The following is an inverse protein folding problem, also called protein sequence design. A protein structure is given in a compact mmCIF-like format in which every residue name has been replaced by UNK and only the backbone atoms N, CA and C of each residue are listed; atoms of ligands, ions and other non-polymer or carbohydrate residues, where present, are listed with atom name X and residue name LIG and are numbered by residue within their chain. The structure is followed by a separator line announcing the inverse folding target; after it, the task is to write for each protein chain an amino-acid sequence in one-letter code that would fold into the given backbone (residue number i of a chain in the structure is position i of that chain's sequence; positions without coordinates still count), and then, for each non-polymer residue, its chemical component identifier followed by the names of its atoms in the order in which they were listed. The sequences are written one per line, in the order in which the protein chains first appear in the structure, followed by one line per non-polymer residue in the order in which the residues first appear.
data_IF_192781046683
#
_entry.id   IF_192781046683
#
_cell.length_a   1.000
_cell.length_b   1.000
_cell.length_c   1.000
_cell.angle_alpha   90.00
_cell.angle_beta   90.00
_cell.angle_gamma   90.00
#
_symmetry.space_group_name_H-M   'P 1'
#
loop_
_entity.id
_entity.type
_entity.pdbx_description
1 polymer ?
#
# COMPACT_ATOMS: atom_id res chain seq x y z
N UNK A 1 28.70 -0.52 7.58
CA UNK A 1 29.44 0.68 8.06
C UNK A 1 30.63 0.76 7.62
N UNK A 2 31.54 0.02 6.48
CA UNK A 2 32.73 0.78 5.96
C UNK A 2 32.17 1.56 5.16
N UNK A 3 30.46 1.01 4.69
CA UNK A 3 30.58 2.26 3.40
C UNK A 3 30.11 3.56 3.69
N UNK A 4 30.29 4.38 5.12
CA UNK A 4 30.33 5.32 5.36
C UNK A 4 31.71 5.93 5.67
N UNK A 5 32.50 4.67 5.35
CA UNK A 5 34.39 5.36 5.16
C UNK A 5 34.47 6.63 4.25
N UNK A 6 34.92 7.65 4.19
CA UNK A 6 35.36 8.70 3.43
C UNK A 6 36.52 9.23 3.00
N UNK A 7 37.40 8.83 4.20
CA UNK A 7 39.09 8.87 3.82
C UNK A 7 40.14 7.96 5.04
N UNK A 8 40.88 7.87 4.63
CA UNK A 8 41.99 7.44 5.73
C UNK A 8 43.29 8.05 5.61
N UNK A 9 43.50 8.27 6.84
CA UNK A 9 44.97 9.34 6.29
C UNK A 9 46.20 8.93 7.78
N UNK A 10 47.60 9.05 7.07
CA UNK A 10 48.49 8.79 7.87
C UNK A 10 49.37 9.93 8.20
N UNK A 11 49.88 9.97 9.66
CA UNK A 11 50.55 11.00 10.19
C UNK A 11 51.87 10.66 10.42
N UNK A 12 53.05 11.16 9.64
CA UNK A 12 54.55 10.57 10.59
C UNK A 12 55.28 11.92 11.22
N UNK A 13 55.90 12.18 11.85
CA UNK A 13 56.75 13.01 12.66
C UNK A 13 57.99 13.30 11.72
N UNK A 14 58.45 14.63 11.26
CA UNK A 14 57.58 15.97 11.49
C UNK A 14 56.92 15.98 10.41
N UNK A 15 55.52 16.23 10.85
CA UNK A 15 54.13 16.37 9.91
C UNK A 15 54.27 15.70 8.49
N UNK A 16 54.62 15.01 8.15
CA UNK A 16 54.27 13.96 7.20
C UNK A 16 52.79 13.54 6.97
N UNK A 17 52.25 14.22 5.97
CA UNK A 17 50.82 13.82 6.07
C UNK A 17 50.65 13.00 4.41
N UNK A 18 50.26 11.39 4.78
CA UNK A 18 50.26 10.92 3.57
C UNK A 18 48.62 10.10 3.28
N UNK A 19 48.20 10.18 2.47
CA UNK A 19 46.80 9.95 1.96
C UNK A 19 46.79 8.50 1.78
N UNK A 20 46.24 7.55 2.58
CA UNK A 20 46.30 6.09 2.76
C UNK A 20 44.67 5.91 1.18
N UNK A 21 43.72 6.81 1.50
CA UNK A 21 42.26 6.60 1.02
C UNK A 21 41.74 7.96 1.38
N UNK A 22 40.72 8.07 0.00
CA UNK A 22 40.08 9.69 0.33
C UNK A 22 40.56 10.76 -0.54
N UNK A 23 39.77 12.01 0.10
CA UNK A 23 40.53 13.04 0.14
C UNK A 23 41.35 13.90 0.24
N UNK A 24 42.79 14.82 0.13
CA UNK A 24 43.74 15.19 1.23
C UNK A 24 43.03 16.52 1.63
N UNK A 25 43.13 16.34 3.45
CA UNK A 25 42.21 17.46 4.07
C UNK A 25 42.75 18.70 3.89
N UNK A 26 41.66 19.51 4.31
CA UNK A 26 42.08 20.84 4.09
C UNK A 26 43.32 21.59 5.42
N UNK A 27 43.98 22.61 5.17
CA UNK A 27 44.62 23.15 6.72
C UNK A 27 43.88 23.04 7.71
N UNK A 28 43.01 23.64 8.04
CA UNK A 28 42.39 23.56 8.82
C UNK A 28 41.64 22.45 9.39
N UNK A 29 41.50 21.11 8.56
CA UNK A 29 41.32 19.98 8.96
C UNK A 29 42.08 19.19 9.56
N UNK A 30 43.65 18.99 8.76
CA UNK A 30 44.85 19.34 9.51
C UNK A 30 45.23 19.53 10.79
N UNK A 31 44.81 20.83 11.33
CA UNK A 31 45.25 20.95 12.63
C UNK A 31 44.34 20.35 13.69
N UNK A 32 43.26 19.90 13.03
CA UNK A 32 41.97 19.82 14.21
C UNK A 32 42.33 17.78 14.38
N UNK A 33 43.06 17.17 13.35
CA UNK A 33 43.42 15.81 13.43
C UNK A 33 44.46 15.76 14.26
N UNK A 34 45.49 16.60 14.24
CA UNK A 34 46.64 16.75 14.97
C UNK A 34 46.46 17.12 16.53
N UNK A 35 45.12 17.61 17.08
CA UNK A 35 44.97 17.37 18.38
C UNK A 35 43.99 16.28 18.68
N UNK A 36 43.74 15.25 17.59
CA UNK A 36 43.08 14.34 18.12
C UNK A 36 44.33 13.80 18.09
N UNK A 37 45.50 13.40 17.58
CA UNK A 37 46.59 12.41 17.53
C UNK A 37 47.21 12.14 19.42
N UNK A 38 46.74 11.42 19.93
CA UNK A 38 46.85 11.07 21.26
C UNK A 38 47.39 9.70 21.33
N UNK A 39 47.68 9.61 22.66
CA UNK A 39 48.82 8.38 22.77
C UNK A 39 47.59 6.78 23.36
N UNK A 40 46.60 7.06 22.77
CA UNK A 40 45.21 6.40 23.34
C UNK A 40 44.57 6.46 21.84
N UNK A 41 43.62 4.78 21.23
CA UNK A 41 42.62 5.52 20.07
C UNK A 41 41.87 6.37 20.66
N UNK A 42 41.65 7.16 19.88
CA UNK A 42 40.44 8.29 20.09
C UNK A 42 39.22 8.22 19.07
N UNK A 43 38.20 8.57 19.42
CA UNK A 43 37.13 9.07 18.33
C UNK A 43 36.35 9.90 18.72
N UNK A 44 36.48 11.30 17.93
CA UNK A 44 35.84 12.64 17.58
C UNK A 44 35.07 13.04 16.89
N UNK A 45 34.41 13.69 16.67
CA UNK A 45 33.01 14.28 15.56
C UNK A 45 33.64 14.85 15.61
N UNK A 46 34.06 15.29 13.49
CA UNK A 46 34.42 15.91 12.87
C UNK A 46 33.59 16.22 11.39
N UNK A 47 32.90 17.74 11.70
CA UNK A 47 31.54 18.00 11.33
C UNK A 47 30.16 17.13 11.33
N UNK A 48 29.72 16.59 10.09
CA UNK A 48 28.38 15.71 10.27
C UNK A 48 29.16 14.19 10.42
N UNK A 49 30.27 13.87 10.48
CA UNK A 49 31.32 12.81 10.49
C UNK A 49 32.15 12.41 11.99
N UNK A 50 32.69 11.19 12.02
CA UNK A 50 33.15 10.66 13.00
C UNK A 50 34.72 10.47 12.31
N UNK A 51 35.67 11.13 13.41
CA UNK A 51 37.01 10.57 12.86
C UNK A 51 37.66 9.68 14.41
N UNK A 52 38.40 8.69 13.89
CA UNK A 52 39.03 7.91 14.77
C UNK A 52 40.30 7.79 14.60
N UNK A 53 41.31 8.26 15.38
CA UNK A 53 42.66 8.28 15.34
C UNK A 53 43.12 6.88 16.58
N UNK A 54 44.11 5.96 15.94
CA UNK A 54 44.70 4.99 16.27
C UNK A 54 46.02 4.75 16.11
N UNK A 55 46.95 5.33 17.48
CA UNK A 55 48.30 4.88 17.50
C UNK A 55 48.99 4.02 16.73
N UNK A 56 49.67 4.29 15.63
CA UNK A 56 50.97 3.36 15.50
C UNK A 56 52.26 2.68 15.93
N UNK A 57 52.97 4.03 16.57
CA UNK A 57 53.77 4.19 16.88
C UNK A 57 53.93 5.93 17.88
N UNK A 58 55.37 5.88 18.67
CA UNK A 58 55.35 6.68 19.30
C UNK A 58 55.00 8.19 18.36
N UNK A 59 55.81 8.22 17.12
CA UNK A 59 55.68 9.16 15.85
C UNK A 59 54.65 9.09 14.98
N UNK A 60 53.83 7.96 14.81
CA UNK A 60 53.04 8.08 13.88
C UNK A 60 51.46 7.51 14.41
N UNK A 61 50.60 8.09 13.77
CA UNK A 61 49.11 7.87 13.57
C UNK A 61 48.30 7.62 12.14
N UNK A 62 46.95 6.59 12.34
CA UNK A 62 46.21 6.51 11.44
C UNK A 62 45.34 7.07 11.95
N UNK A 63 44.44 8.17 10.97
CA UNK A 63 42.79 8.97 11.34
C UNK A 63 42.17 8.23 10.06
N UNK A 64 40.94 7.37 10.79
CA UNK A 64 39.88 7.01 9.62
C UNK A 64 38.77 7.96 9.66
N UNK A 65 38.56 8.61 8.53
CA UNK A 65 37.18 9.59 8.40
C UNK A 65 35.88 8.52 8.03
N UNK A 66 34.99 8.93 9.03
CA UNK A 66 33.92 8.41 8.75
C UNK A 66 32.74 9.97 8.78
N UNK A 67 31.55 9.46 7.27
CA UNK A 67 30.61 10.32 6.35
C UNK A 67 29.73 10.32 7.66
N UNK A 68 29.62 9.29 8.46
CA UNK A 68 28.00 9.40 9.75
C UNK A 68 28.76 8.84 10.99
N UNK A 69 28.15 9.22 11.77
CA UNK A 69 28.21 8.95 13.57
C UNK A 69 27.70 7.69 13.75
N UNK A 70 28.42 6.69 13.82
CA UNK A 70 28.02 5.23 14.17
C UNK A 70 27.23 5.09 15.60
N UNK A 71 26.33 4.38 15.63
CA UNK A 71 25.08 3.83 16.95
C UNK A 71 26.05 3.73 17.85
N UNK A 72 25.78 4.20 18.99
CA UNK A 72 26.44 3.48 20.13
C UNK A 72 26.70 2.43 20.87
N UNK A 73 25.47 1.88 20.43
CA UNK A 73 25.53 0.19 20.56
C UNK A 73 27.00 -0.47 19.92
N UNK A 74 27.47 -0.05 18.48
CA UNK A 74 27.97 -0.28 17.65
C UNK A 74 29.45 -0.03 17.71
N UNK A 75 29.50 1.28 18.56
CA UNK A 75 30.71 1.69 18.55
C UNK A 75 32.76 1.21 18.63
N UNK A 76 31.76 0.23 19.96
CA UNK A 76 33.48 -0.47 20.79
C UNK A 76 33.98 -1.44 19.20
N UNK A 77 32.84 -1.70 18.82
CA UNK A 77 32.99 -2.90 17.78
C UNK A 77 34.22 -2.83 16.70
N UNK A 78 33.34 -1.50 16.47
CA UNK A 78 33.81 -0.28 14.64
C UNK A 78 35.42 -0.24 15.37
N UNK A 79 35.82 0.67 17.18
CA UNK A 79 36.51 0.58 17.19
C UNK A 79 37.72 -0.17 17.32
N UNK A 80 37.66 -1.52 17.56
CA UNK A 80 37.90 -2.83 17.85
C UNK A 80 38.64 -3.60 16.73
N UNK A 81 37.56 -3.41 15.57
CA UNK A 81 38.04 -3.29 13.71
C UNK A 81 38.73 -2.48 13.33
N UNK A 82 38.76 -1.37 13.78
CA UNK A 82 39.75 -0.48 12.93
C UNK A 82 41.01 -0.38 13.89
N UNK A 83 41.17 -1.20 15.26
CA UNK A 83 42.46 -1.05 15.75
C UNK A 83 43.39 -2.14 14.95
N UNK A 84 42.15 -3.66 14.81
CA UNK A 84 43.38 -4.63 14.53
C UNK A 84 43.92 -3.91 12.83
N UNK A 85 42.34 -3.48 11.79
CA UNK A 85 42.90 -2.90 10.36
C UNK A 85 43.99 -1.72 10.58
N UNK A 86 44.03 -1.13 11.62
CA UNK A 86 44.99 -0.23 11.63
C UNK A 86 46.50 -0.90 12.17
N UNK A 87 47.08 -1.78 12.58
CA UNK A 87 47.92 -3.04 12.90
C UNK A 87 48.57 -3.53 11.67
N UNK A 88 47.53 -4.28 10.92
CA UNK A 88 47.44 -4.31 9.95
C UNK A 88 48.32 -3.57 8.84
N UNK A 89 47.93 -1.99 8.75
CA UNK A 89 48.41 -1.25 7.77
C UNK A 89 49.83 -0.60 8.22
N UNK A 90 50.15 -0.89 10.10
CA UNK A 90 51.38 -0.32 10.11
C UNK A 90 52.72 -1.20 9.08
N UNK A 91 52.25 -2.64 9.06
CA UNK A 91 52.78 -3.12 8.32
C UNK A 91 53.17 -2.69 6.86
N UNK A 92 52.22 -2.10 6.28
CA UNK A 92 52.36 -1.54 5.26
C UNK A 92 53.51 -0.10 5.40
N UNK A 93 53.34 0.34 6.36
CA UNK A 93 53.94 1.78 6.22
C UNK A 93 55.56 1.75 6.61
N UNK A 94 56.87 2.23 5.87
CA UNK A 94 58.28 2.17 5.95
C UNK A 94 58.42 2.51 7.84
N UNK A 95 58.90 1.69 8.33
CA UNK A 95 59.66 1.86 10.13
C UNK A 95 60.98 2.36 9.36
N UNK A 96 61.49 3.30 10.25
CA UNK A 96 62.64 3.47 10.35
C UNK A 96 63.90 1.78 10.65
N UNK A 97 64.93 2.12 9.84
CA UNK A 97 66.02 0.72 9.15
C UNK A 97 66.36 0.09 10.49
N UNK A 98 65.94 0.27 11.80
CA UNK A 98 66.78 0.10 13.30
C UNK A 98 66.31 -0.83 13.39
N UNK A 99 65.42 -1.81 13.46
CA UNK A 99 64.73 -2.73 14.41
C UNK A 99 64.64 -4.26 14.11
N UNK A 100 65.07 -4.11 12.60
CA UNK A 100 65.01 -5.71 11.91
C UNK A 100 66.38 -6.65 11.78
N UNK A 101 66.89 -7.34 12.68
CA UNK A 101 67.99 -8.00 12.37
C UNK A 101 67.59 -9.36 10.84
N UNK A 102 68.48 -8.92 10.37
CA UNK A 102 68.29 -9.60 9.09
C UNK A 102 68.86 -11.52 9.21
N UNK A 103 67.70 -12.64 8.94
CA UNK A 103 67.63 -13.36 8.86
C UNK A 103 68.23 -14.12 7.69
N UNK A 104 69.80 -13.98 6.74
CA UNK A 104 69.99 -13.88 5.55
C UNK A 104 69.57 -15.61 4.81
N UNK A 105 69.71 -15.16 3.48
CA UNK A 105 69.71 -16.25 2.75
C UNK A 105 70.02 -15.30 1.82
N UNK A 106 71.18 -15.38 1.17
CA UNK A 106 71.73 -15.18 -0.46
C UNK A 106 71.30 -15.88 -1.38
N UNK A 107 70.59 -15.27 -2.35
CA UNK A 107 71.16 -15.24 -3.98
C UNK A 107 70.00 -14.90 -4.86
N UNK A 108 69.49 -14.27 -5.49
CA UNK A 108 69.87 -13.65 -6.79
C UNK A 108 68.12 -13.86 -7.15
N UNK A 109 67.40 -12.27 -7.20
CA UNK A 109 66.25 -12.61 -7.85
C UNK A 109 66.24 -10.79 -7.83
N UNK A 110 64.92 -10.21 -8.57
CA UNK A 110 64.98 -8.78 -9.24
C UNK A 110 63.89 -8.23 -8.05
N UNK A 111 64.64 -6.81 -8.28
CA UNK A 111 63.94 -5.99 -7.25
C UNK A 111 62.69 -6.54 -6.39
N UNK A 112 62.31 -6.63 -4.88
CA UNK A 112 60.98 -6.83 -4.45
C UNK A 112 60.46 -5.59 -4.55
N UNK A 113 59.43 -5.80 -5.28
CA UNK A 113 58.01 -4.21 -5.17
C UNK A 113 57.70 -4.22 -3.97
N UNK A 114 57.77 -3.14 -3.31
CA UNK A 114 57.86 -2.93 -1.72
C UNK A 114 55.99 -3.04 -2.05
N UNK A 115 55.31 -3.49 -0.77
CA UNK A 115 53.83 -2.89 -0.71
C UNK A 115 53.71 -1.61 -0.90
N UNK A 116 54.37 -0.43 -0.38
CA UNK A 116 54.10 1.03 -0.85
C UNK A 116 54.00 1.07 -2.17
N UNK A 117 55.08 0.77 -2.86
CA UNK A 117 55.18 0.55 -4.66
C UNK A 117 54.07 0.58 -5.09
N UNK A 118 53.09 -0.58 -4.71
CA UNK A 118 52.10 -1.27 -5.25
C UNK A 118 50.99 -0.47 -5.13
N UNK A 119 50.69 0.58 -3.99
CA UNK A 119 49.62 1.24 -3.35
C UNK A 119 49.71 2.56 -4.12
N UNK A 120 51.05 3.25 -4.35
CA UNK A 120 51.48 4.06 -5.55
C UNK A 120 51.12 4.07 -6.84
N UNK A 121 51.33 2.72 -7.45
CA UNK A 121 51.22 2.30 -9.01
C UNK A 121 49.70 2.02 -8.90
N UNK A 122 48.87 1.66 -7.80
CA UNK A 122 47.60 1.45 -7.75
C UNK A 122 46.82 2.97 -7.73
N UNK A 123 47.05 3.64 -7.36
CA UNK A 123 46.53 5.05 -6.77
C UNK A 123 47.10 5.76 -8.56
N UNK A 124 48.06 6.03 -9.12
CA UNK A 124 48.55 6.09 -10.79
C UNK A 124 47.56 5.46 -11.81
N UNK A 125 46.96 3.95 -11.80
CA UNK A 125 46.68 3.01 -12.44
C UNK A 125 44.80 3.82 -12.42
N UNK A 126 44.31 4.04 -11.17
CA UNK A 126 43.03 4.25 -11.16
C UNK A 126 42.69 5.65 -11.23
N UNK A 127 43.45 6.75 -11.27
CA UNK A 127 43.46 8.22 -12.14
C UNK A 127 42.89 9.08 -10.94
N UNK A 128 43.60 8.77 -10.16
CA UNK A 128 42.69 9.79 -8.92
C UNK A 128 41.33 9.88 -8.51
N UNK A 129 40.52 8.97 -8.78
CA UNK A 129 39.44 8.68 -8.68
C UNK A 129 39.06 8.44 -7.25
N UNK A 130 38.07 9.76 -6.78
CA UNK A 130 37.79 9.87 -5.62
C UNK A 130 37.14 8.56 -4.75
N UNK A 131 36.25 7.81 -5.72
CA UNK A 131 35.59 6.64 -5.20
C UNK A 131 35.67 5.45 -6.49
N UNK A 132 36.52 4.51 -6.97
CA UNK A 132 36.65 3.77 -8.04
C UNK A 132 35.83 2.63 -7.56
N UNK A 133 34.97 2.37 -8.65
CA UNK A 133 34.36 1.11 -8.72
C UNK A 133 35.40 -0.46 -7.50
N UNK A 134 34.52 -1.14 -7.30
CA UNK A 134 34.79 -2.14 -6.30
C UNK A 134 36.12 -3.10 -7.63
N UNK A 135 34.95 -3.59 -8.54
CA UNK A 135 35.31 -4.53 -9.61
C UNK A 135 36.46 -3.72 -9.85
N UNK A 136 36.65 -2.49 -10.84
CA UNK A 136 37.73 -1.76 -11.42
C UNK A 136 38.97 -2.12 -10.57
N UNK A 137 38.84 -1.72 -9.04
CA UNK A 137 39.90 -1.71 -7.96
C UNK A 137 40.74 -2.99 -8.24
N UNK A 138 39.87 -4.23 -7.84
CA UNK A 138 40.41 -5.70 -8.15
C UNK A 138 40.66 -6.20 -9.16
N UNK A 139 40.33 -5.67 -10.21
CA UNK A 139 41.02 -6.06 -11.97
C UNK A 139 42.10 -5.19 -11.99
N UNK A 140 42.30 -3.92 -11.51
CA UNK A 140 43.63 -3.30 -11.80
C UNK A 140 45.19 -3.76 -10.66
N UNK A 141 44.28 -4.11 -9.50
CA UNK A 141 45.29 -4.90 -8.30
C UNK A 141 45.47 -5.83 -8.75
N UNK A 142 44.75 -6.64 -9.72
CA UNK A 142 45.52 -7.97 -10.09
C UNK A 142 46.22 -7.59 -11.58
N UNK A 143 45.90 -6.72 -12.39
CA UNK A 143 47.24 -6.18 -13.24
C UNK A 143 48.33 -5.99 -12.82
N UNK A 144 48.24 -5.26 -11.91
CA UNK A 144 49.60 -4.62 -11.07
C UNK A 144 50.23 -5.93 -10.91
N UNK A 145 49.87 -6.62 -9.72
CA UNK A 145 50.76 -8.08 -9.41
C UNK A 145 51.29 -8.81 -10.70
N UNK A 146 50.60 -8.74 -12.11
CA UNK A 146 51.29 -9.66 -13.46
C UNK A 146 52.07 -8.60 -13.44
N UNK A 147 52.03 -7.18 -14.08
CA UNK A 147 52.78 -6.44 -14.48
C UNK A 147 54.31 -5.95 -13.66
N UNK A 148 54.27 -6.44 -12.18
CA UNK A 148 55.26 -6.47 -11.29
C UNK A 148 56.03 -7.73 -11.12
N UNK A 149 55.45 -8.65 -11.79
CA UNK A 149 56.06 -9.73 -11.91
C UNK A 149 56.10 -11.28 -10.84
N UNK A 150 55.17 -10.39 -10.03
CA UNK A 150 54.75 -10.86 -8.71
C UNK A 150 54.08 -12.29 -8.55
N UNK A 151 53.07 -12.28 -10.17
CA UNK A 151 52.30 -13.33 -10.39
C UNK A 151 52.03 -13.72 -11.94
N UNK A 152 52.05 -14.35 -12.77
CA UNK A 152 52.04 -14.88 -13.90
C UNK A 152 50.46 -14.71 -14.51
N UNK A 153 49.60 -14.73 -13.32
CA UNK A 153 48.43 -14.32 -13.53
C UNK A 153 47.41 -14.91 -12.61
N UNK A 154 45.67 -14.62 -12.20
CA UNK A 154 45.61 -14.70 -10.85
C UNK A 154 44.02 -14.65 -10.82
N UNK A 155 43.36 -15.24 -10.18
CA UNK A 155 41.98 -14.80 -9.42
C UNK A 155 42.11 -14.19 -8.02
N UNK A 156 41.12 -13.45 -7.88
CA UNK A 156 40.67 -12.64 -6.48
C UNK A 156 39.02 -13.14 -6.57
N UNK A 157 39.04 -14.05 -5.37
CA UNK A 157 37.59 -14.69 -4.63
C UNK A 157 36.87 -13.67 -3.94
N UNK A 158 35.96 -13.53 -3.96
CA UNK A 158 34.87 -13.38 -2.95
C UNK A 158 33.79 -14.20 -2.13
N UNK A 159 34.46 -15.14 -0.75
CA UNK A 159 34.15 -15.87 -0.27
C UNK A 159 33.33 -15.74 0.81
N UNK A 160 31.67 -16.31 0.38
CA UNK A 160 30.77 -16.25 1.14
C UNK A 160 31.02 -17.35 2.90
N UNK A 161 29.88 -17.37 4.00
CA UNK A 161 29.93 -17.84 5.14
C UNK A 161 30.25 -19.65 4.48
N UNK A 162 29.49 -20.03 3.49
CA UNK A 162 29.39 -21.61 2.90
C UNK A 162 30.25 -21.85 1.63
N UNK A 163 30.20 -20.72 0.72
CA UNK A 163 30.72 -21.23 -0.79
C UNK A 163 31.34 -19.83 -1.56
N UNK A 164 32.15 -19.86 -2.55
CA UNK A 164 32.34 -18.80 -3.08
C UNK A 164 31.18 -17.81 -3.98
N UNK A 165 31.57 -16.65 -4.11
CA UNK A 165 30.43 -15.85 -4.62
C UNK A 165 30.27 -15.20 -5.53
N UNK A 166 31.60 -14.65 -6.03
CA UNK A 166 32.30 -13.64 -7.07
C UNK A 166 33.81 -13.76 -7.23
N UNK A 167 34.15 -13.53 -8.20
CA UNK A 167 35.36 -13.41 -8.73
C UNK A 167 35.61 -12.39 -9.68
N UNK A 168 37.40 -12.27 -9.67
CA UNK A 168 37.96 -11.58 -10.86
C UNK A 168 39.14 -11.84 -11.13
N UNK A 169 39.26 -11.86 -12.74
CA UNK A 169 40.80 -12.47 -13.27
C UNK A 169 41.29 -11.60 -13.62
N UNK A 170 43.09 -11.93 -13.71
CA UNK A 170 43.87 -11.31 -13.96
C UNK A 170 43.78 -11.63 -15.82
N UNK A 171 43.38 -12.29 -16.31
CA UNK A 171 43.12 -12.51 -17.71
C UNK A 171 42.17 -13.84 -18.50
N UNK A 172 42.00 -13.36 -19.19
CA UNK A 172 40.86 -14.12 -19.65
C UNK A 172 41.26 -15.67 -20.12
N UNK A 173 42.21 -15.99 -19.95
CA UNK A 173 42.84 -17.58 -20.41
C UNK A 173 42.52 -18.39 -18.98
N UNK A 174 42.39 -17.55 -18.01
CA UNK A 174 42.30 -18.82 -16.50
C UNK A 174 40.12 -18.67 -16.48
N UNK A 175 39.52 -17.89 -17.70
CA UNK A 175 38.04 -17.70 -17.21
C UNK A 175 37.44 -19.55 -17.84
N UNK A 176 37.95 -20.27 -18.81
CA UNK A 176 37.44 -21.75 -19.02
C UNK A 176 37.53 -22.65 -17.62
N UNK A 177 38.42 -22.44 -16.73
CA UNK A 177 38.54 -23.03 -15.41
C UNK A 177 38.21 -22.74 -14.38
N UNK A 178 37.94 -21.39 -14.16
CA UNK A 178 37.38 -20.46 -12.81
C UNK A 178 36.50 -21.12 -11.84
N UNK A 179 35.78 -21.98 -12.12
CA UNK A 179 35.00 -22.70 -11.14
C UNK A 179 35.84 -23.75 -10.54
N UNK A 180 36.68 -25.06 -11.43
CA UNK A 180 37.67 -25.62 -10.70
C UNK A 180 38.97 -24.61 -10.31
N UNK A 181 39.57 -23.77 -10.40
CA UNK A 181 40.16 -22.75 -9.45
C UNK A 181 39.43 -22.81 -7.94
N UNK A 182 37.65 -21.89 -8.23
CA UNK A 182 37.34 -22.18 -7.12
C UNK A 182 36.91 -23.69 -6.11
N UNK A 183 36.92 -24.25 -6.70
CA UNK A 183 36.60 -25.87 -6.09
C UNK A 183 38.09 -25.71 -5.32
N UNK A 184 39.11 -26.12 -5.61
CA UNK A 184 40.43 -26.29 -5.04
C UNK A 184 40.65 -24.73 -4.06
N UNK A 185 40.29 -23.87 -4.01
CA UNK A 185 40.87 -22.62 -3.29
C UNK A 185 39.59 -23.19 -2.24
N UNK A 186 37.98 -23.67 -2.30
CA UNK A 186 37.43 -23.75 -1.29
C UNK A 186 37.85 -25.19 -0.47
N UNK A 187 38.75 -25.76 -1.10
CA UNK A 187 38.99 -27.78 -0.82
C UNK A 187 40.08 -27.11 0.86
N UNK A 188 40.93 -25.97 -0.09
CA UNK A 188 42.01 -26.03 1.01
C UNK A 188 41.75 -24.67 2.23
N UNK A 189 40.66 -24.15 2.58
CA UNK A 189 39.79 -23.13 3.35
C UNK A 189 39.51 -24.02 4.76
N UNK A 190 40.66 -23.73 5.72
CA UNK A 190 40.43 -24.21 7.00
C UNK A 190 39.41 -23.40 7.89
N UNK A 191 39.76 -23.27 9.32
CA UNK A 191 39.38 -22.76 10.77
C UNK A 191 39.95 -21.49 10.94
N UNK A 192 40.76 -21.42 10.26
CA UNK A 192 42.06 -19.87 10.06
C UNK A 192 42.82 -19.57 9.12
N UNK A 193 42.77 -18.66 8.68
CA UNK A 193 43.05 -18.34 7.41
C UNK A 193 44.71 -18.71 6.87
N UNK A 194 44.64 -18.99 5.75
CA UNK A 194 45.64 -20.21 5.28
C UNK A 194 46.37 -19.45 4.20
N UNK A 195 47.53 -19.13 4.04
CA UNK A 195 48.58 -19.01 3.16
C UNK A 195 49.74 -19.93 2.97
N UNK A 196 49.39 -20.44 1.43
CA UNK A 196 50.50 -21.48 1.14
C UNK A 196 50.78 -21.40 -0.14
N UNK A 197 51.88 -21.89 -0.90
CA UNK A 197 52.55 -21.86 -1.75
C UNK A 197 52.62 -23.21 -2.05
N UNK A 198 52.07 -23.87 -3.80
CA UNK A 198 52.23 -25.57 -3.75
C UNK A 198 52.56 -25.14 -5.11
N UNK A 199 53.68 -25.86 -5.77
CA UNK A 199 54.86 -25.95 -6.54
C UNK A 199 54.32 -27.15 -7.34
N UNK A 200 54.21 -26.94 -8.69
CA UNK A 200 53.62 -27.91 -9.93
C UNK A 200 54.24 -29.29 -9.84
N UNK A 201 55.46 -29.73 -9.13
CA UNK A 201 56.13 -30.94 -8.90
C UNK A 201 56.08 -31.68 -7.52
N UNK A 202 55.15 -31.08 -6.99
CA UNK A 202 54.56 -31.83 -5.21
C UNK A 202 53.52 -32.67 -6.05
N UNK A 203 53.47 -34.41 -5.72
CA UNK A 203 52.50 -35.36 -5.25
C UNK A 203 52.08 -35.44 -4.60
N UNK A 204 51.47 -34.68 -3.70
CA UNK A 204 50.97 -34.54 -2.17
C UNK A 204 49.49 -34.69 -2.90
N UNK A 205 48.91 -35.72 -2.08
CA UNK A 205 47.41 -35.96 -2.51
C UNK A 205 46.46 -34.82 -1.90
N UNK A 206 46.86 -33.82 -0.63
CA UNK A 206 46.01 -32.87 -0.47
C UNK A 206 46.22 -31.50 -1.41
N UNK A 207 47.23 -31.43 -1.94
CA UNK A 207 47.50 -30.65 -2.73
C UNK A 207 47.31 -30.86 -4.70
N UNK A 208 47.37 -31.97 -5.35
CA UNK A 208 47.11 -32.55 -5.96
C UNK A 208 46.24 -31.51 -7.38
N UNK A 209 45.32 -31.10 -7.25
CA UNK A 209 44.59 -30.01 -7.80
C UNK A 209 44.92 -29.19 -8.18
N UNK A 210 45.74 -28.69 -7.08
CA UNK A 210 46.38 -27.50 -7.27
C UNK A 210 47.98 -27.72 -8.26
N UNK A 211 48.52 -28.62 -7.78
CA UNK A 211 49.75 -28.81 -8.93
C UNK A 211 49.38 -29.02 -10.05
N UNK A 212 48.24 -30.19 -10.31
CA UNK A 212 47.98 -30.31 -11.49
C UNK A 212 47.34 -28.63 -12.54
N UNK A 213 46.60 -27.77 -11.72
CA UNK A 213 46.48 -26.71 -12.21
C UNK A 213 47.57 -25.48 -12.80
N UNK A 214 48.17 -25.37 -11.97
CA UNK A 214 49.53 -24.70 -12.33
C UNK A 214 50.15 -25.66 -13.50
N UNK A 215 50.78 -27.11 -13.40
CA UNK A 215 51.04 -27.35 -14.42
C UNK A 215 50.57 -27.19 -15.78
N UNK A 216 48.98 -27.10 -15.95
CA UNK A 216 48.37 -27.25 -17.00
C UNK A 216 48.28 -25.57 -17.56
N UNK A 217 48.67 -24.37 -16.44
CA UNK A 217 48.70 -23.32 -17.08
C UNK A 217 50.09 -22.75 -17.22
N UNK A 218 50.91 -23.67 -17.30
CA UNK A 218 52.30 -23.58 -17.40
C UNK A 218 52.92 -22.79 -16.31
N UNK A 219 52.80 -22.73 -15.12
CA UNK A 219 53.60 -22.02 -14.00
C UNK A 219 54.25 -23.03 -12.87
N UNK A 220 55.18 -22.55 -12.47
CA UNK A 220 55.96 -23.06 -11.41
C UNK A 220 55.20 -23.53 -10.12
N UNK A 221 54.08 -22.36 -9.56
CA UNK A 221 53.69 -22.76 -8.36
C UNK A 221 52.58 -22.34 -8.46
N UNK A 222 51.74 -22.42 -7.79
CA UNK A 222 50.16 -21.77 -7.44
C UNK A 222 50.10 -21.49 -5.84
N UNK A 223 49.94 -20.06 -5.57
CA UNK A 223 49.96 -19.13 -4.31
C UNK A 223 48.49 -19.48 -3.76
N UNK A 224 48.50 -19.34 -2.96
CA UNK A 224 46.72 -19.22 -1.78
C UNK A 224 46.89 -18.68 -1.12
N UNK A 225 45.86 -17.09 -0.89
CA UNK A 225 46.03 -16.50 0.69
C UNK A 225 44.21 -16.77 0.47
N UNK A 226 43.97 -17.68 1.55
CA UNK A 226 42.29 -17.89 1.76
C UNK A 226 41.74 -17.34 3.10
N UNK A 227 40.94 -17.06 3.30
CA UNK A 227 40.17 -16.95 4.36
C UNK A 227 39.58 -17.59 5.36
N UNK A 228 39.65 -17.38 6.55
CA UNK A 228 38.67 -18.82 6.99
C UNK A 228 37.65 -19.22 7.13
N UNK A 229 37.23 -20.54 7.14
CA UNK A 229 35.71 -20.97 6.67
C UNK A 229 34.89 -20.63 7.66
N UNK A 230 33.46 -20.49 7.14
CA UNK A 230 32.50 -19.24 8.11
C UNK A 230 32.58 -18.20 8.14
N UNK A 231 33.52 -17.77 7.88
CA UNK A 231 33.62 -16.14 7.84
C UNK A 231 33.70 -15.29 5.94
N UNK A 232 32.92 -14.21 5.91
CA UNK A 232 33.05 -13.57 4.50
C UNK A 232 34.23 -12.98 4.24
N UNK A 233 35.14 -12.77 3.39
CA UNK A 233 36.24 -12.80 3.28
C UNK A 233 36.30 -12.67 1.87
N UNK A 234 37.77 -12.22 1.48
CA UNK A 234 38.30 -12.28 0.08
C UNK A 234 39.17 -12.89 0.22
N UNK A 235 39.51 -13.94 -0.91
CA UNK A 235 41.13 -14.75 -0.94
C UNK A 235 41.43 -14.61 -2.27
N UNK A 236 42.77 -14.77 -2.51
CA UNK A 236 43.80 -14.71 -3.70
C UNK A 236 43.76 -16.03 -4.02
N UNK A 237 44.59 -16.51 -5.34
CA UNK A 237 44.89 -17.96 -6.16
C UNK A 237 45.70 -17.00 -7.21
N UNK A 238 46.70 -17.10 -7.05
CA UNK A 238 47.86 -17.12 -8.02
C UNK A 238 48.67 -17.81 -8.59
N UNK A 239 49.34 -18.21 -9.78
CA UNK A 239 50.05 -18.66 -10.92
C UNK A 239 51.31 -17.89 -10.77
N UNK A 240 52.48 -18.19 -10.96
CA UNK A 240 53.57 -17.63 -10.71
C UNK A 240 54.63 -18.63 -10.42
N UNK A 241 56.25 -18.15 -10.10
CA UNK A 241 57.41 -19.00 -9.92
C UNK A 241 57.27 -19.76 -8.47
N UNK A 242 57.98 -20.49 -8.28
CA UNK A 242 58.34 -21.46 -6.91
C UNK A 242 58.42 -20.26 -5.93
N UNK A 243 58.98 -19.40 -5.64
CA UNK A 243 59.09 -18.32 -4.69
C UNK A 243 58.11 -17.09 -4.48
N UNK A 244 56.68 -16.89 -4.94
CA UNK A 244 55.91 -16.38 -4.74
C UNK A 244 55.65 -15.16 -3.41
N UNK A 245 56.24 -14.34 -3.82
CA UNK A 245 55.94 -13.49 -2.42
C UNK A 245 54.53 -13.38 -1.34
N UNK A 246 54.15 -13.74 -0.31
CA UNK A 246 52.76 -13.97 0.01
C UNK A 246 53.08 -13.20 0.98
N UNK A 247 54.05 -12.59 1.62
CA UNK A 247 53.61 -10.94 2.10
C UNK A 247 52.97 -10.07 0.93
N UNK A 248 53.55 -9.79 -0.47
CA UNK A 248 52.95 -8.81 -1.28
C UNK A 248 51.34 -9.60 -1.16
N UNK A 249 51.31 -10.47 -1.33
CA UNK A 249 49.85 -11.12 -1.84
C UNK A 249 48.70 -10.68 -0.68
N UNK A 250 49.47 -11.04 0.55
CA UNK A 250 48.35 -10.39 1.41
C UNK A 250 48.16 -9.18 1.73
N UNK A 251 49.20 -8.38 1.48
CA UNK A 251 49.33 -6.89 1.07
C UNK A 251 48.08 -6.53 0.07
N UNK A 252 48.24 -7.50 -1.01
CA UNK A 252 47.29 -6.70 -2.04
C UNK A 252 45.96 -7.14 -1.23
N UNK A 253 45.86 -8.45 -1.03
CA UNK A 253 44.30 -8.69 -0.18
C UNK A 253 43.54 -7.53 0.60
N UNK A 254 44.48 -6.56 1.44
CA UNK A 254 44.37 -6.01 2.35
C UNK A 254 43.82 -4.52 1.84
N UNK A 255 44.24 -4.51 1.27
CA UNK A 255 43.90 -3.11 -0.13
C UNK A 255 42.65 -3.15 -0.70
N UNK A 256 42.73 -4.53 -1.45
CA UNK A 256 41.08 -4.67 -1.59
C UNK A 256 40.28 -4.99 -0.55
N UNK A 257 40.26 -5.54 0.66
CA UNK A 257 39.48 -5.25 1.37
C UNK A 257 38.93 -3.99 2.09
N UNK A 258 39.95 -2.87 1.98
CA UNK A 258 39.85 -1.76 2.03
C UNK A 258 38.53 -0.62 1.27
N UNK A 259 38.71 -1.23 -0.03
CA UNK A 259 37.46 -1.06 -1.15
C UNK A 259 36.79 -1.73 -1.21
N UNK A 260 36.49 -2.64 -1.16
CA UNK A 260 35.38 -4.08 -1.20
C UNK A 260 35.44 -4.59 0.29
N UNK A 261 35.19 -3.99 1.74
CA UNK A 261 35.03 -4.77 2.75
C UNK A 261 33.73 -6.14 2.82
N UNK A 262 34.34 -7.26 3.33
CA UNK A 262 33.66 -8.31 3.32
C UNK A 262 32.21 -8.26 3.90
N UNK A 263 31.12 -8.52 3.75
CA UNK A 263 30.04 -7.80 3.87
C UNK A 263 28.87 -8.97 5.51
N UNK A 264 29.30 -8.26 6.29
CA UNK A 264 29.18 -9.10 8.01
C UNK A 264 27.96 -9.62 7.74
N UNK A 265 28.22 -11.08 8.46
CA UNK A 265 27.47 -12.01 8.51
C UNK A 265 25.76 -11.10 9.70
N UNK A 266 25.02 -11.82 8.80
CA UNK A 266 23.37 -11.20 8.92
C UNK A 266 22.59 -10.86 8.68
N UNK A 267 23.06 -9.71 7.37
CA UNK A 267 22.26 -8.66 6.67
C UNK A 267 21.29 -9.25 6.17
N UNK A 268 21.11 -10.79 5.60
CA UNK A 268 19.74 -11.51 5.16
C UNK A 268 18.70 -11.39 5.86
N UNK A 269 18.93 -11.77 6.94
CA UNK A 269 17.92 -12.31 8.09
C UNK A 269 16.46 -10.81 8.07
N UNK A 270 17.86 -9.81 8.05
CA UNK A 270 16.68 -8.27 8.33
C UNK A 270 16.12 -7.88 7.34
N UNK A 271 15.92 -8.57 5.68
CA UNK A 271 15.33 -8.31 4.70
C UNK A 271 14.24 -9.32 4.74
N UNK A 272 14.19 -10.47 5.17
CA UNK A 272 13.11 -11.53 5.34
C UNK A 272 11.96 -11.12 6.21
N UNK A 273 12.52 -10.25 7.73
CA UNK A 273 11.55 -9.59 8.36
C UNK A 273 11.48 -8.20 7.61
N UNK A 274 11.27 -8.01 7.05
CA UNK A 274 10.94 -6.34 6.63
C UNK A 274 9.93 -6.98 5.58
N UNK A 275 9.77 -7.44 4.68
CA UNK A 275 9.20 -8.26 3.86
C UNK A 275 7.87 -9.15 4.14
N UNK A 276 8.01 -9.88 5.32
CA UNK A 276 7.05 -10.65 6.36
C UNK A 276 5.81 -9.34 6.82
N UNK A 277 6.53 -8.34 7.34
CA UNK A 277 5.29 -7.06 7.90
C UNK A 277 4.93 -6.43 6.89
N UNK A 278 5.50 -6.15 5.65
CA UNK A 278 4.34 -5.58 4.19
C UNK A 278 3.88 -6.76 4.19
N UNK A 279 3.94 -7.99 3.96
CA UNK A 279 3.12 -9.06 3.67
C UNK A 279 1.78 -9.06 4.52
N UNK A 280 2.27 -8.69 5.51
CA UNK A 280 1.31 -8.72 7.04
C UNK A 280 0.02 -7.62 6.97
N UNK A 281 0.96 -6.36 6.94
CA UNK A 281 0.21 -5.23 6.78
C UNK A 281 -0.78 -5.20 5.46
N UNK A 282 -0.72 -5.69 4.30
CA UNK A 282 -1.43 -5.93 2.95
C UNK A 282 -2.61 -6.62 3.02
N UNK A 283 -1.98 -7.83 4.00
CA UNK A 283 -2.67 -9.01 4.00
C UNK A 283 -4.39 -8.43 4.98
N UNK A 284 -4.29 -7.58 6.00
CA UNK A 284 -4.70 -7.12 6.88
C UNK A 284 -5.83 -6.07 6.06
N UNK A 285 -5.29 -5.51 5.41
CA UNK A 285 -5.66 -4.20 4.66
C UNK A 285 -6.86 -4.90 3.71
N UNK A 286 -6.17 -5.93 3.24
CA UNK A 286 -7.58 -6.81 2.52
C UNK A 286 -8.43 -7.18 2.89
N UNK A 287 -8.10 -7.67 4.13
CA UNK A 287 -9.24 -8.64 5.21
C UNK A 287 -10.19 -7.01 5.68
N UNK A 288 -9.43 -5.70 5.78
CA UNK A 288 -10.70 -4.55 6.24
C UNK A 288 -11.35 -4.23 5.01
N UNK A 289 -10.91 -4.23 3.89
CA UNK A 289 -11.67 -3.63 2.47
C UNK A 289 -12.52 -4.86 2.13
N UNK A 290 -12.91 -6.13 2.45
CA UNK A 290 -13.28 -7.06 2.12
C UNK A 290 -14.65 -7.23 3.00
N UNK A 291 -14.62 -6.36 3.99
CA UNK A 291 -15.64 -6.05 5.07
C UNK A 291 -16.86 -5.63 4.57
N UNK A 292 -18.38 -5.95 4.64
CA UNK A 292 -19.37 -5.62 3.85
C UNK A 292 -19.74 -4.26 4.53
N UNK A 293 -19.36 -3.09 3.80
CA UNK A 293 -20.13 -1.90 4.39
C UNK A 293 -21.43 -1.54 3.97
N UNK A 294 -22.50 -1.69 5.58
CA UNK A 294 -23.73 -1.19 5.38
C UNK A 294 -24.30 0.26 4.40
N UNK A 295 -24.68 -0.52 3.61
CA UNK A 295 -25.50 0.65 2.43
C UNK A 295 -26.74 0.99 3.15
N UNK A 296 -26.76 1.91 3.80
CA UNK A 296 -28.01 2.85 3.74
C UNK A 296 -28.57 3.47 2.74
N UNK A 297 -29.72 3.45 2.32
CA UNK A 297 -30.62 4.07 1.22
C UNK A 297 -31.47 4.69 1.80
N UNK A 298 -31.76 6.02 1.63
CA UNK A 298 -32.65 7.01 2.65
C UNK A 298 -33.21 7.39 0.91
N UNK A 299 -34.65 7.69 1.26
CA UNK A 299 -35.95 7.80 0.79
C UNK A 299 -36.73 8.70 1.78
N UNK A 300 -37.17 9.46 1.07
CA UNK A 300 -38.45 10.44 1.05
C UNK A 300 -39.90 9.19 1.11
N UNK A 301 -40.06 9.98 2.25
CA UNK A 301 -41.47 9.01 2.15
C UNK A 301 -42.87 10.10 2.64
N UNK A 302 -44.40 9.61 2.07
CA UNK A 302 -45.00 10.61 2.13
C UNK A 302 -46.56 9.19 3.10
N UNK A 303 -46.58 10.11 4.38
CA UNK A 303 -47.73 9.16 5.13
C UNK A 303 -49.24 8.95 4.11
N UNK A 304 -49.59 7.93 3.95
CA UNK A 304 -51.17 7.71 3.58
C UNK A 304 -51.63 6.95 4.62
N UNK A 305 -53.29 7.01 4.30
CA UNK A 305 -53.85 6.36 5.07
C UNK A 305 -53.64 4.67 4.38
N UNK A 306 -53.99 3.61 5.16
CA UNK A 306 -54.08 2.65 4.79
C UNK A 306 -55.42 1.90 3.93
N UNK A 307 -56.18 2.46 4.56
CA UNK A 307 -57.67 1.81 4.21
C UNK A 307 -58.46 3.46 3.82
N UNK A 308 -59.09 4.26 2.95
CA UNK A 308 -59.92 5.03 2.41
C UNK A 308 -60.69 4.96 1.77
N UNK A 309 -61.56 5.34 2.35
CA UNK A 309 -63.22 5.42 1.54
C UNK A 309 -63.64 6.69 1.10
N UNK A 310 -63.34 6.85 -0.14
CA UNK A 310 -64.25 7.76 -0.96
C UNK A 310 -65.44 8.34 -1.20
N UNK A 311 -66.12 9.21 -0.89
CA UNK A 311 -67.75 9.33 -0.63
C UNK A 311 -67.58 10.17 -2.17
N UNK A 312 -68.63 10.02 -3.18
CA UNK A 312 -68.44 10.13 -4.32
C UNK A 312 -70.28 10.82 -4.72
N UNK A 313 -70.58 12.45 -5.59
CA UNK A 313 -71.16 12.82 -5.90
C UNK A 313 -72.63 11.86 -6.65
N UNK A 314 -73.71 11.54 -6.43
CA UNK A 314 -74.53 10.26 -6.94
C UNK A 314 -75.51 11.36 -8.42
N UNK A 315 -74.99 12.49 -8.36
CA UNK A 315 -76.14 13.44 -9.15
C UNK A 315 -75.43 14.45 -8.92
N UNK A 316 -75.55 16.02 -10.46
CA UNK A 316 -75.53 17.03 -10.60
C UNK A 316 -76.04 17.70 -9.57
N UNK A 317 -75.04 18.84 -8.50
CA UNK A 317 -76.32 19.07 -7.30
C UNK A 317 -75.22 20.77 -7.13
N UNK A 318 -75.46 21.36 -6.27
CA UNK A 318 -74.90 22.54 -5.90
C UNK A 318 -75.14 22.37 -4.35
N UNK A 319 -73.97 22.50 -3.25
CA UNK A 319 -73.39 22.22 -2.10
C UNK A 319 -74.39 23.16 -1.54
N UNK A 320 -75.15 23.05 -0.57
CA UNK A 320 -76.33 24.00 0.32
C UNK A 320 -75.48 24.05 1.61
N UNK A 321 -74.72 22.96 1.99
CA UNK A 321 -73.88 22.78 3.68
C UNK A 321 -73.31 21.94 3.49
N UNK A 322 -72.18 22.17 4.00
CA UNK A 322 -71.12 21.05 4.41
C UNK A 322 -71.37 20.86 6.43
N UNK A 323 -71.46 19.98 6.71
CA UNK A 323 -71.92 19.35 8.61
C UNK A 323 -70.43 19.40 8.93
N UNK A 324 -69.33 18.59 8.05
CA UNK A 324 -68.19 18.34 8.45
C UNK A 324 -66.89 18.66 7.98
N UNK A 325 -65.51 18.78 8.36
CA UNK A 325 -64.76 19.79 8.28
C UNK A 325 -63.66 18.32 8.50
N UNK A 326 -62.53 18.30 7.77
CA UNK A 326 -61.00 17.38 7.66
C UNK A 326 -60.62 17.23 9.39
N UNK A 327 -60.20 16.35 10.24
CA UNK A 327 -60.40 15.82 11.06
C UNK A 327 -61.31 15.37 11.91
N UNK A 328 -62.41 15.65 11.38
CA UNK A 328 -63.95 15.10 12.44
C UNK A 328 -64.25 13.81 12.56
N UNK A 329 -64.86 13.07 12.81
CA UNK A 329 -65.11 11.99 13.48
C UNK A 329 -66.30 11.93 13.46
N UNK A 330 -66.75 10.41 11.99
CA UNK A 330 -67.85 10.26 11.91
C UNK A 330 -68.18 8.75 11.76
N UNK A 331 -69.23 8.53 12.34
CA UNK A 331 -70.26 7.30 12.65
C UNK A 331 -70.91 7.15 10.86
N UNK A 332 -71.10 5.30 10.79
CA UNK A 332 -71.38 5.22 9.29
C UNK A 332 -72.87 5.57 9.27
N UNK A 333 -73.96 5.93 8.14
CA UNK A 333 -74.77 7.15 7.64
C UNK A 333 -74.75 8.31 8.62
N UNK A 334 -73.82 9.20 9.47
CA UNK A 334 -73.82 10.59 9.72
C UNK A 334 -74.08 11.47 8.17
N UNK A 335 -74.83 12.23 8.49
CA UNK A 335 -74.89 13.54 7.52
C UNK A 335 -73.61 14.06 7.27
N UNK A 336 -72.82 14.21 6.04
CA UNK A 336 -71.70 14.48 5.57
C UNK A 336 -71.97 16.15 4.71
N UNK A 337 -72.66 16.31 4.47
CA UNK A 337 -73.19 16.99 3.57
C UNK A 337 -74.82 17.12 2.71
N UNK A 338 -74.99 18.38 2.30
CA UNK A 338 -76.39 18.72 1.99
C UNK A 338 -76.41 19.11 0.75
N UNK A 339 -76.91 18.67 -0.66
CA UNK A 339 -77.00 19.51 -1.86
C UNK A 339 -78.38 19.52 -2.55
N UNK A 340 -78.59 20.20 -3.26
CA UNK A 340 -80.12 20.95 -3.79
C UNK A 340 -79.59 20.83 -5.41
N UNK A 341 -79.94 20.72 -5.82
CA UNK A 341 -80.46 20.18 -7.60
C UNK A 341 -81.64 21.00 -7.96
N UNK A 342 -81.52 22.36 -8.55
CA UNK A 342 -83.00 22.91 -8.97
C UNK A 342 -83.46 21.97 -10.10
N UNK A 343 -82.82 21.62 -10.71
CA UNK A 343 -82.89 20.69 -11.81
C UNK A 343 -84.16 19.48 -11.89
N UNK A 344 -83.24 18.55 -11.08
CA UNK A 344 -84.64 17.27 -10.13
C UNK A 344 -85.82 18.07 -9.49
N UNK A 345 -85.41 19.66 -8.63
CA UNK A 345 -86.94 20.12 -8.00
C UNK A 345 -88.02 20.23 -9.34
N UNK A 346 -87.45 20.94 -10.38
CA UNK A 346 -88.39 21.53 -11.26
C UNK A 346 -88.83 20.05 -12.25
N UNK A 347 -87.78 19.16 -12.18
CA UNK A 347 -88.71 17.44 -12.57
C UNK A 347 -89.79 17.01 -12.11
N UNK A 348 -89.65 17.42 -10.81
CA UNK A 348 -90.24 16.85 -9.40
C UNK A 348 -91.64 17.76 -9.34
N UNK A 349 -91.84 19.33 -9.57
CA UNK A 349 -92.92 19.33 -9.64
C UNK A 349 -93.67 19.01 -11.28
N UNK A 350 -92.75 19.14 -12.37
CA UNK A 350 -93.37 18.81 -13.68
C UNK A 350 -94.52 17.53 -13.71
N UNK A 351 -93.51 16.46 -12.90
CA UNK A 351 -94.00 14.87 -13.17
C UNK A 351 -95.62 14.95 -11.76
N UNK A 352 -95.36 15.84 -10.69
CA UNK A 352 -96.73 16.20 -9.85
C UNK A 352 -97.47 16.39 -10.18
N UNK A 353 -97.85 17.33 -11.27
CA UNK A 353 -98.43 18.30 -12.10
C UNK A 353 -98.99 17.47 -13.52
N UNK A 354 -98.30 16.63 -14.38
CA UNK A 354 -98.95 15.24 -14.72
C UNK A 354 -99.49 13.97 -13.99
N UNK A 355 -99.29 13.78 -12.79
CA UNK A 355 -99.96 13.12 -11.70
C UNK A 355 -101.59 13.96 -11.60
N UNK A 356 -101.47 15.14 -11.02
CA UNK A 356 -102.64 15.64 -11.17
C UNK A 356 -103.57 15.77 -12.29
N UNK A 357 -103.18 15.94 -13.63
CA UNK A 357 -103.87 15.82 -14.57
C UNK A 357 -104.15 14.03 -15.08
N UNK A 358 -103.29 13.28 -15.09
CA UNK A 358 -103.90 11.85 -15.21
C UNK A 358 -105.04 11.60 -13.79
N UNK A 359 -104.69 11.90 -12.17
CA UNK A 359 -106.48 12.02 -12.06
C UNK A 359 -107.54 12.33 -12.16
N UNK A 360 -107.42 13.52 -12.56
CA UNK A 360 -108.63 14.46 -13.42
C UNK A 360 -109.05 13.61 -14.34
N UNK A 361 -108.45 13.69 -15.35
CA UNK A 361 -108.22 12.45 -16.75
C UNK A 361 -109.35 11.06 -16.34
N UNK A 362 -108.65 10.26 -15.24
CA UNK A 362 -109.16 9.18 -14.55
C UNK A 362 -110.65 9.54 -13.94
N UNK A 363 -110.72 10.39 -13.12
CA UNK A 363 -111.98 10.92 -12.87
C UNK A 363 -113.32 11.29 -13.24
N UNK A 364 -112.64 11.64 -14.36
CA UNK A 364 -113.37 12.35 -15.67
C UNK A 364 -113.75 11.21 -16.49
N UNK A 365 -113.16 10.05 -16.90
CA UNK A 365 -113.73 8.53 -17.48
C UNK A 365 -114.32 7.56 -16.38
N UNK A 366 -114.12 8.04 -15.36
CA UNK A 366 -115.07 7.42 -14.54
C UNK A 366 -117.00 7.65 -14.11
N UNK A 367 -116.37 9.42 -14.53
CA UNK A 367 -118.05 10.01 -14.38
C UNK A 367 -118.85 10.18 -15.74
N UNK A 368 -118.13 9.38 -17.08
CA UNK A 368 -118.80 9.61 -18.10
C UNK A 368 -118.72 8.09 -18.27
N UNK A 369 -118.56 7.05 -17.37
CA UNK A 369 -118.73 5.39 -18.02
C UNK A 369 -118.00 4.96 -18.64
N UNK A 370 -116.81 5.84 -19.19
CA UNK A 370 -115.81 5.26 -19.94
C UNK A 370 -114.98 4.13 -19.50
N UNK A 371 -114.84 2.87 -19.06
CA UNK A 371 -114.21 2.16 -18.62
C UNK A 371 -112.94 1.49 -19.14
N UNK A 372 -112.81 1.74 -20.34
CA UNK A 372 -111.10 1.32 -20.86
C UNK A 372 -110.23 2.73 -20.95
N UNK A 373 -110.57 3.78 -20.91
CA UNK A 373 -110.31 4.76 -21.12
C UNK A 373 -110.00 5.17 -19.39
N UNK A 374 -110.50 4.79 -18.67
CA UNK A 374 -110.28 4.94 -16.86
C UNK A 374 -109.25 3.89 -16.39
N UNK A 375 -109.13 2.65 -16.89
CA UNK A 375 -108.04 2.09 -17.24
C UNK A 375 -106.31 1.96 -17.85
N UNK A 376 -106.96 2.81 -19.16
CA UNK A 376 -105.63 3.31 -19.35
C UNK A 376 -104.95 4.89 -18.72
N UNK A 377 -106.13 5.30 -18.12
CA UNK A 377 -105.42 6.50 -17.09
C UNK A 377 -105.13 6.13 -15.74
N UNK A 378 -105.74 5.36 -15.25
CA UNK A 378 -105.11 4.99 -14.14
C UNK A 378 -103.59 4.38 -13.95
N UNK A 379 -103.60 3.13 -15.64
CA UNK A 379 -102.20 2.98 -15.71
C UNK A 379 -101.39 3.62 -15.74
N UNK A 380 -101.48 5.24 -16.85
CA UNK A 380 -100.31 6.33 -16.68
C UNK A 380 -100.07 7.03 -15.11
N UNK A 381 -101.16 7.14 -14.23
CA UNK A 381 -100.99 7.26 -13.32
C UNK A 381 -100.13 6.88 -12.52
N UNK A 382 -99.91 5.21 -12.44
CA UNK A 382 -99.18 4.63 -12.04
C UNK A 382 -97.84 4.49 -12.60
N UNK A 383 -97.60 5.21 -13.70
CA UNK A 383 -96.00 5.38 -14.62
C UNK A 383 -95.69 6.08 -14.06
N UNK A 384 -96.39 7.63 -13.81
CA UNK A 384 -96.17 9.00 -13.11
C UNK A 384 -95.79 9.12 -11.93
N UNK A 385 -96.39 8.10 -10.65
CA UNK A 385 -96.33 8.09 -9.68
C UNK A 385 -94.90 7.22 -9.42
N UNK A 386 -94.63 6.35 -9.83
CA UNK A 386 -93.50 5.49 -10.13
C UNK A 386 -92.01 6.51 -10.18
N UNK A 387 -92.12 7.80 -11.35
CA UNK A 387 -91.30 8.38 -11.72
C UNK A 387 -91.06 9.04 -10.54
N UNK A 388 -92.34 10.23 -10.00
CA UNK A 388 -91.92 10.73 -8.45
C UNK A 388 -91.32 10.66 -7.59
N UNK A 389 -91.59 9.11 -7.57
CA UNK A 389 -90.74 7.95 -6.51
C UNK A 389 -89.47 7.96 -7.30
N UNK A 390 -89.51 7.75 -8.02
CA UNK A 390 -87.93 7.59 -8.49
C UNK A 390 -86.87 9.07 -8.41
N UNK A 391 -87.64 10.43 -8.82
CA UNK A 391 -87.17 11.40 -8.46
C UNK A 391 -86.63 12.01 -7.13
N UNK A 392 -87.91 11.76 -5.96
CA UNK A 392 -87.83 11.53 -4.65
C UNK A 392 -86.35 10.76 -4.43
N UNK A 393 -86.29 9.83 -4.86
CA UNK A 393 -85.26 8.72 -4.60
C UNK A 393 -83.97 9.27 -4.76
N UNK A 394 -84.44 10.08 -5.93
CA UNK A 394 -82.73 10.92 -6.22
C UNK A 394 -82.72 11.89 -5.69
N UNK A 395 -83.49 12.99 -5.14
CA UNK A 395 -83.11 13.93 -4.37
C UNK A 395 -82.57 13.68 -2.89
N UNK A 396 -83.35 12.43 -2.15
CA UNK A 396 -83.19 12.05 -0.95
C UNK A 396 -81.40 11.47 -1.46
N UNK A 397 -80.58 10.73 -2.22
CA UNK A 397 -79.91 10.76 -2.67
C UNK A 397 -78.96 11.65 -2.37
N UNK A 398 -78.95 13.30 -2.72
CA UNK A 398 -78.65 14.27 -2.54
C UNK A 398 -78.01 14.62 -1.36
N UNK A 399 -78.25 14.09 0.18
CA UNK A 399 -77.54 14.20 1.16
C UNK A 399 -76.95 12.98 1.55
N UNK A 400 -75.42 13.89 1.31
CA UNK A 400 -74.51 12.56 1.07
C UNK A 400 -74.26 12.12 2.80
N UNK A 401 -74.39 10.80 3.02
CA UNK A 401 -73.79 10.16 4.19
C UNK A 401 -72.63 9.47 4.35
N UNK A 402 -71.97 9.09 5.20
CA UNK A 402 -71.00 8.70 5.56
C UNK A 402 -71.05 6.80 5.33
N UNK A 403 -70.18 6.15 4.61
CA UNK A 403 -70.31 4.64 4.09
C UNK A 403 -69.63 4.36 5.37
N UNK A 404 -68.71 4.79 5.78
CA UNK A 404 -68.16 3.97 7.43
C UNK A 404 -67.78 4.65 8.36
N UNK A 405 -67.94 4.22 9.65
CA UNK A 405 -67.20 4.74 10.50
C UNK A 405 -66.22 5.03 10.01
N UNK A 406 -65.45 6.46 10.50
CA UNK A 406 -63.97 6.82 10.63
C UNK A 406 -63.36 8.25 10.88
N UNK A 407 -62.42 9.05 10.37
CA UNK A 407 -61.94 10.39 10.12
C UNK A 407 -61.93 10.76 8.89
N UNK A 408 -62.56 12.37 8.87
CA UNK A 408 -62.73 12.68 7.47
C UNK A 408 -61.09 12.98 7.27
N UNK A 409 -60.51 12.90 6.45
CA UNK A 409 -59.08 13.36 5.98
C UNK A 409 -59.15 14.70 4.88
N UNK A 410 -60.48 14.40 4.18
CA UNK A 410 -60.75 15.51 2.65
C UNK A 410 -62.29 15.63 2.51
N UNK A 411 -62.49 16.89 2.49
CA UNK A 411 -63.37 17.46 2.63
C UNK A 411 -63.37 18.66 1.88
N UNK A 412 -65.12 18.94 0.48
CA UNK A 412 -64.90 20.29 0.06
C UNK A 412 -64.99 21.08 1.19
N UNK A 413 -64.62 22.62 0.92
CA UNK A 413 -64.44 23.42 1.96
C UNK A 413 -65.62 24.07 2.27
N UNK A 414 -66.30 24.06 3.26
CA UNK A 414 -67.47 25.02 3.75
C UNK A 414 -67.40 26.51 3.33
N UNK A 415 -66.48 27.16 2.93
CA UNK A 415 -66.63 28.62 2.47
C UNK A 415 -66.73 28.37 0.55
N UNK A 416 -66.85 27.30 -0.07
CA UNK A 416 -67.27 26.53 -1.17
C UNK A 416 -69.19 26.83 -1.48
N UNK A 417 -69.46 26.66 -0.22
CA UNK A 417 -70.94 26.55 -0.52
C UNK A 417 -71.71 27.69 -1.48
N UNK A 418 -72.13 26.83 -2.52
CA UNK A 418 -73.13 27.41 -3.46
C UNK A 418 -72.53 26.56 -4.27
N UNK A 419 -71.57 26.11 -4.67
CA UNK A 419 -70.59 25.59 -5.72
C UNK A 419 -71.56 24.45 -6.46
N UNK A 420 -71.42 23.98 -7.36
CA UNK A 420 -71.93 23.24 -8.63
C UNK A 420 -70.81 22.38 -8.62
N UNK A 421 -71.59 20.69 -8.18
CA UNK A 421 -70.13 19.27 -7.90
C UNK A 421 -71.08 18.46 -9.09
N UNK A 422 -70.07 17.87 -9.55
CA UNK A 422 -71.00 17.27 -10.76
C UNK A 422 -71.07 15.61 -9.87
N UNK A 423 -71.36 14.67 -11.28
CA UNK A 423 -72.11 13.56 -10.38
C UNK A 423 -70.20 12.93 -10.79
N UNK A 424 -69.91 12.01 -10.05
CA UNK A 424 -68.81 11.31 -9.40
C UNK A 424 -67.81 11.87 -8.81
N UNK A 425 -67.79 13.36 -8.60
CA UNK A 425 -67.03 14.33 -8.06
C UNK A 425 -66.82 13.77 -6.76
N UNK A 426 -65.32 13.59 -5.91
CA UNK A 426 -65.52 13.72 -4.53
C UNK A 426 -66.13 14.26 -3.69
N UNK A 427 -66.90 14.33 -2.87
CA UNK A 427 -67.30 14.87 -1.90
C UNK A 427 -66.35 14.81 -0.31
N UNK A 428 -66.27 13.71 -0.30
CA UNK A 428 -65.35 13.71 1.34
C UNK A 428 -64.60 12.50 1.19
N UNK A 429 -63.63 11.83 2.09
CA UNK A 429 -62.43 11.37 1.92
C UNK A 429 -62.87 10.48 3.81
N UNK A 430 -63.28 9.46 3.67
CA UNK A 430 -63.06 8.91 5.20
C UNK A 430 -62.14 7.69 5.33
N UNK A 431 -61.51 8.14 6.20
CA UNK A 431 -60.34 6.96 6.79
C UNK A 431 -60.81 5.98 7.63
N UNK A 432 -60.98 4.51 7.65
CA UNK A 432 -61.78 3.57 8.55
C UNK A 432 -60.73 3.08 9.62
N UNK A 433 -59.09 3.00 8.81
CA UNK A 433 -58.29 2.46 10.01
C UNK A 433 -57.14 3.74 10.14
N UNK A 434 -56.66 3.09 11.73
CA UNK A 434 -55.74 4.02 12.41
C UNK A 434 -54.51 3.81 11.35
N UNK A 435 -54.20 2.59 10.63
CA UNK A 435 -53.23 2.27 10.41
C UNK A 435 -52.76 3.17 9.19
N UNK A 436 -51.34 3.48 8.93
CA UNK A 436 -50.88 4.53 7.94
C UNK A 436 -49.93 3.63 7.11
N UNK A 437 -49.93 4.00 5.75
CA UNK A 437 -49.24 3.34 5.21
C UNK A 437 -47.78 4.42 4.55
N UNK A 438 -46.98 3.87 4.63
CA UNK A 438 -45.81 5.02 4.42
C UNK A 438 -45.33 4.66 2.89
N UNK A 439 -45.37 5.51 1.56
CA UNK A 439 -45.38 5.45 -0.17
C UNK A 439 -43.72 6.24 -0.12
N UNK A 440 -43.08 5.07 0.25
CA UNK A 440 -41.22 5.71 0.01
C UNK A 440 -41.10 6.00 -1.63
N UNK A 441 -40.43 6.96 -2.05
CA UNK A 441 -39.88 6.74 -3.30
C UNK A 441 -38.64 7.52 -3.30
N UNK A 442 -38.09 5.93 -4.25
CA UNK A 442 -36.58 6.28 -4.53
C UNK A 442 -36.26 6.39 -5.64
N UNK A 443 -34.86 7.23 -5.64
CA UNK A 443 -34.35 7.23 -6.78
C UNK A 443 -33.88 6.22 -7.97
N UNK A 444 -33.98 6.20 -9.04
CA UNK A 444 -33.72 5.03 -9.80
C UNK A 444 -32.78 4.07 -10.12
N UNK A 445 -31.69 4.88 -9.22
CA UNK A 445 -30.30 3.84 -8.69
C UNK A 445 -30.83 3.34 -7.87
N UNK A 446 -31.68 3.46 -6.64
CA UNK A 446 -31.19 2.32 -5.45
C UNK A 446 -32.48 2.14 -5.55
N UNK A 447 -33.24 1.81 -6.03
CA UNK A 447 -34.50 1.13 -6.65
C UNK A 447 -33.97 -0.61 -6.33
N UNK A 448 -33.06 -0.48 -7.37
CA UNK A 448 -32.25 -1.64 -7.20
C UNK A 448 -31.72 -2.43 -6.17
N UNK A 449 -30.92 -1.85 -4.95
CA UNK A 449 -30.57 -1.77 -3.76
C UNK A 449 -31.91 -2.46 -2.87
N UNK A 450 -32.88 -1.83 -2.79
CA UNK A 450 -34.45 -2.24 -2.37
C UNK A 450 -34.91 -3.30 -2.68
N UNK A 451 -35.48 -4.80 -1.57
CA UNK A 451 -36.24 -6.01 -1.81
C UNK A 451 -36.92 -6.26 -0.47
N UNK A 452 -38.10 -6.51 -0.88
CA UNK A 452 -39.21 -6.84 -0.31
C UNK A 452 -38.60 -7.92 1.37
N UNK A 453 -39.26 -7.02 2.84
CA UNK A 453 -38.69 -7.58 3.75
C UNK A 453 -37.45 -6.70 4.07
N UNK A 454 -37.02 -5.66 3.76
CA UNK A 454 -35.83 -4.77 4.04
C UNK A 454 -36.40 -3.69 5.65
N UNK A 455 -35.64 -4.27 6.74
CA UNK A 455 -35.93 -2.95 7.76
C UNK A 455 -35.61 -2.16 7.96
N UNK A 456 -36.37 -0.61 7.97
CA UNK A 456 -35.49 0.69 8.07
C UNK A 456 -36.10 1.66 9.28
N UNK A 457 -35.77 2.87 9.46
CA UNK A 457 -36.06 2.97 10.28
C UNK A 457 -36.39 4.64 9.63
N UNK A 458 -37.31 5.43 10.00
CA UNK A 458 -38.19 6.22 9.35
C UNK A 458 -37.49 7.61 10.52
N UNK A 459 -37.01 8.82 10.28
CA UNK A 459 -36.77 9.38 11.12
C UNK A 459 -37.73 10.88 10.79
#
# INVERSE_FOLDING_TARGET
MLDTLDAVYLLARPNLWTVVFGALPDAAQRAELEKTAQARPSARKLGEGMVISVPLSADRWLFWQLSAVPPVSELASVMARLQDLSRGLERLVPGDASDRRPVQTEAGAKPAVSSAELILRLKTALGGRARPKPATVMTSLLDLLVETGAIDGGMLIDFAATAARRHWLSDSRYRSHAAEIRLVAESLRTAEARSLVVPATGERAEHLEAALLARQFGSAAMAFVLPPKGMHGLGFCGFGPDAVDLALLSAALDLAAVVAPPKAPGSERRRWIRRGLLWGGAALAAVWLALPTPIAVTATGEATAQDLTVVAMPGDAYLKAMHVRPGDRVEKGDVLADFDSPALRDMLAEEELNATIETLGAQAALAENRYSDYQIATERLKIVTTRIDQINARIAALQIKATADGRIIEAIPDSVTGAFVRTGDQVAAIQTSTAMRIKLTFARLDARLVTPGMTGTAY
#
